data_IF_996116382625
#
_entry.id   IF_996116382625
#
_cell.length_a   1.000
_cell.length_b   1.000
_cell.length_c   1.000
_cell.angle_alpha   90.00
_cell.angle_beta   90.00
_cell.angle_gamma   90.00
#
_symmetry.space_group_name_H-M   'P 1'
#
loop_
_entity.id
_entity.type
_entity.pdbx_description
1 polymer ?
#
# COMPACT_ATOMS: atom_id res chain seq x y z
N UNK A 1 45.25 -27.91 -19.96
CA UNK A 1 44.90 -27.15 -18.87
C UNK A 1 43.99 -26.13 -19.60
N UNK A 2 42.63 -26.81 -19.44
CA UNK A 2 41.32 -25.93 -20.24
C UNK A 2 40.48 -25.59 -18.89
N UNK A 3 40.76 -23.93 -18.50
CA UNK A 3 39.93 -23.21 -17.53
C UNK A 3 38.52 -23.48 -17.85
N UNK A 4 37.77 -24.23 -17.00
CA UNK A 4 36.39 -23.68 -16.79
C UNK A 4 36.06 -22.46 -15.84
N UNK A 5 35.44 -21.41 -16.87
CA UNK A 5 34.61 -21.00 -16.45
C UNK A 5 33.51 -21.15 -15.26
N UNK A 6 33.97 -20.52 -14.17
CA UNK A 6 32.37 -21.04 -13.21
C UNK A 6 31.72 -19.48 -13.09
N UNK A 7 30.46 -19.74 -14.01
CA UNK A 7 29.48 -18.73 -14.48
C UNK A 7 28.74 -18.70 -12.84
N UNK A 8 28.79 -17.14 -12.01
CA UNK A 8 28.42 -16.57 -11.08
C UNK A 8 26.59 -17.01 -11.39
N UNK A 9 26.28 -18.28 -11.17
CA UNK A 9 24.66 -17.72 -11.17
C UNK A 9 24.28 -16.86 -9.66
N UNK A 10 24.20 -15.43 -10.33
CA UNK A 10 23.09 -14.87 -9.45
C UNK A 10 22.08 -15.10 -9.47
N UNK A 11 21.07 -15.04 -8.51
CA UNK A 11 19.66 -15.91 -8.40
C UNK A 11 19.31 -15.12 -8.86
N UNK A 12 17.68 -15.47 -10.01
CA UNK A 12 17.30 -14.72 -10.78
C UNK A 12 16.46 -13.39 -9.82
N UNK A 13 16.93 -12.38 -9.30
CA UNK A 13 15.94 -11.58 -8.61
C UNK A 13 14.37 -11.23 -9.01
N UNK A 14 13.66 -11.89 -8.25
CA UNK A 14 12.50 -11.96 -9.03
C UNK A 14 11.10 -11.16 -8.11
N UNK A 15 10.98 -10.12 -9.04
CA UNK A 15 10.21 -9.22 -8.65
C UNK A 15 8.83 -9.40 -8.20
N UNK A 16 7.92 -8.82 -7.26
CA UNK A 16 6.32 -9.09 -6.87
C UNK A 16 5.70 -8.55 -8.85
N UNK A 17 5.03 -9.28 -9.18
CA UNK A 17 4.17 -9.19 -10.47
C UNK A 17 2.87 -9.08 -10.03
N UNK A 18 1.68 -8.18 -10.66
CA UNK A 18 0.63 -7.64 -10.71
C UNK A 18 0.09 -9.20 -11.63
N UNK A 19 -0.80 -9.53 -11.39
CA UNK A 19 -1.36 -11.19 -11.86
C UNK A 19 -3.18 -10.44 -12.12
N UNK A 20 -3.40 -10.31 -13.41
CA UNK A 20 -4.79 -10.09 -13.67
C UNK A 20 -5.76 -10.78 -13.90
N UNK A 21 -5.03 -12.30 -14.59
CA UNK A 21 -5.90 -13.61 -14.94
C UNK A 21 -6.73 -14.30 -14.01
N UNK A 22 -6.69 -13.53 -12.23
CA UNK A 22 -6.86 -14.11 -11.25
C UNK A 22 -7.92 -13.73 -10.89
N UNK A 23 -8.95 -12.53 -11.66
CA UNK A 23 -9.73 -11.64 -10.99
C UNK A 23 -10.61 -11.91 -12.48
N UNK A 24 -12.32 -12.20 -12.20
CA UNK A 24 -13.50 -11.89 -13.42
C UNK A 24 -14.49 -10.56 -13.18
N UNK A 25 -14.66 -10.22 -13.90
CA UNK A 25 -16.14 -9.59 -13.76
C UNK A 25 -17.30 -10.25 -14.65
N UNK A 26 -17.80 -10.64 -14.03
CA UNK A 26 -19.03 -10.95 -15.04
C UNK A 26 -20.18 -9.96 -15.07
N UNK A 27 -20.25 -9.27 -16.02
CA UNK A 27 -21.16 -8.11 -16.55
C UNK A 27 -21.80 -7.81 -17.84
N UNK A 28 -23.34 -7.81 -18.15
CA UNK A 28 -24.08 -7.85 -19.17
C UNK A 28 -23.29 -6.65 -19.83
N UNK A 29 -23.49 -6.48 -21.04
CA UNK A 29 -23.06 -5.83 -22.15
C UNK A 29 -23.35 -4.38 -22.02
N UNK A 30 -24.54 -4.70 -21.57
CA UNK A 30 -25.20 -2.88 -21.57
C UNK A 30 -24.29 -2.01 -19.90
N UNK A 31 -23.47 -2.81 -19.15
CA UNK A 31 -22.46 -2.19 -18.55
C UNK A 31 -21.19 -1.83 -19.04
N UNK A 32 -20.66 -2.21 -19.83
CA UNK A 32 -19.50 -2.30 -20.76
C UNK A 32 -18.33 -0.65 -20.80
N UNK A 33 -19.39 0.10 -21.00
CA UNK A 33 -19.38 1.63 -21.11
C UNK A 33 -19.27 2.57 -19.37
N UNK A 34 -19.26 1.46 -18.58
CA UNK A 34 -19.04 1.78 -17.46
C UNK A 34 -17.58 2.19 -16.68
N UNK A 35 -17.26 3.04 -16.63
CA UNK A 35 -16.03 3.11 -15.68
C UNK A 35 -15.29 1.92 -14.78
N UNK A 36 -16.07 1.64 -13.76
CA UNK A 36 -15.49 0.49 -13.25
C UNK A 36 -15.38 -0.86 -14.35
N UNK A 37 -15.61 -1.02 -15.13
CA UNK A 37 -15.97 -2.00 -16.22
C UNK A 37 -15.01 -1.97 -16.91
N UNK A 38 -14.51 -0.94 -17.61
CA UNK A 38 -14.06 -0.58 -18.73
C UNK A 38 -12.53 -0.53 -17.93
N UNK A 39 -12.69 -0.12 -16.83
CA UNK A 39 -10.23 0.12 -16.06
C UNK A 39 -10.71 -1.35 -14.73
N UNK A 40 -11.48 -1.98 -14.94
CA UNK A 40 -11.47 -3.21 -14.13
C UNK A 40 -10.28 -4.13 -14.28
N UNK A 41 -10.02 -4.55 -12.94
CA UNK A 41 -8.24 -5.14 -12.65
C UNK A 41 -8.84 -6.74 -13.40
N UNK A 42 -8.72 -7.24 -14.18
CA UNK A 42 -8.74 -8.68 -14.68
C UNK A 42 -9.43 -8.73 -15.98
N UNK A 43 -10.23 -9.47 -16.30
CA UNK A 43 -10.90 -9.86 -17.19
C UNK A 43 -12.41 -10.05 -17.02
N UNK A 44 -13.38 -9.20 -18.35
CA UNK A 44 -14.69 -9.14 -18.19
C UNK A 44 -15.33 -10.35 -19.36
N UNK A 45 -16.55 -10.99 -18.69
CA UNK A 45 -17.19 -11.80 -19.55
C UNK A 45 -18.61 -11.20 -19.12
N UNK A 46 -19.27 -11.93 -20.18
CA UNK A 46 -20.63 -11.66 -20.15
C UNK A 46 -21.35 -12.85 -19.18
N UNK A 47 -22.61 -12.77 -18.56
CA UNK A 47 -23.56 -13.80 -17.87
C UNK A 47 -23.41 -15.50 -19.11
N UNK A 48 -24.03 -14.71 -20.25
CA UNK A 48 -23.74 -15.32 -21.66
C UNK A 48 -22.54 -16.18 -22.16
N UNK A 49 -21.37 -15.75 -21.47
CA UNK A 49 -20.32 -16.17 -22.06
C UNK A 49 -20.02 -17.35 -20.67
N UNK A 50 -20.50 -17.02 -19.62
CA UNK A 50 -20.18 -17.51 -18.28
C UNK A 50 -21.33 -19.11 -18.67
N UNK A 51 -22.24 -19.05 -19.06
CA UNK A 51 -23.14 -19.80 -19.26
C UNK A 51 -22.26 -20.46 -20.53
N UNK A 52 -21.90 -20.40 -21.17
CA UNK A 52 -21.51 -20.97 -22.53
C UNK A 52 -20.25 -21.91 -22.58
N UNK A 53 -21.12 -23.14 -22.51
CA UNK A 53 -19.98 -24.54 -21.79
C UNK A 53 -18.78 -24.75 -22.73
N UNK A 54 -18.10 -24.21 -23.64
CA UNK A 54 -16.42 -23.97 -24.21
C UNK A 54 -16.44 -23.06 -24.84
N UNK A 55 -15.21 -22.25 -24.73
CA UNK A 55 -14.30 -22.72 -23.80
C UNK A 55 -15.08 -21.59 -22.23
N UNK A 56 -15.58 -22.40 -21.38
CA UNK A 56 -16.00 -21.34 -20.07
C UNK A 56 -14.97 -21.45 -19.20
N UNK A 57 -14.93 -19.79 -18.84
CA UNK A 57 -13.60 -19.49 -18.09
C UNK A 57 -13.42 -20.79 -17.44
N UNK A 58 -12.06 -20.90 -16.78
CA UNK A 58 -11.96 -21.98 -15.64
C UNK A 58 -12.00 -20.96 -14.30
N UNK A 59 -12.66 -20.82 -13.51
CA UNK A 59 -13.32 -20.25 -12.42
C UNK A 59 -11.74 -21.01 -11.09
N UNK A 60 -11.45 -21.92 -11.29
CA UNK A 60 -10.41 -22.36 -10.15
C UNK A 60 -9.81 -21.30 -9.66
N UNK A 61 -9.65 -21.40 -8.22
CA UNK A 61 -8.69 -20.14 -7.66
C UNK A 61 -9.22 -18.91 -8.21
N UNK A 62 -9.92 -18.50 -8.84
CA UNK A 62 -10.56 -17.15 -9.14
C UNK A 62 -10.97 -16.41 -8.16
N UNK A 63 -10.90 -14.74 -8.45
CA UNK A 63 -11.90 -13.66 -7.20
C UNK A 63 -12.87 -13.17 -8.80
N UNK A 64 -14.23 -13.61 -8.42
CA UNK A 64 -15.36 -13.92 -9.30
C UNK A 64 -16.31 -12.24 -8.29
N UNK A 65 -16.71 -10.99 -8.93
CA UNK A 65 -17.42 -10.12 -9.41
C UNK A 65 -18.77 -10.23 -10.07
N UNK A 66 -19.56 -9.88 -9.59
CA UNK A 66 -21.09 -10.16 -9.97
C UNK A 66 -21.97 -8.93 -10.44
N UNK A 67 -21.98 -8.72 -11.64
CA UNK A 67 -22.66 -7.48 -11.72
C UNK A 67 -24.56 -7.74 -12.18
N UNK A 68 -25.25 -6.80 -12.75
CA UNK A 68 -26.18 -7.27 -13.76
C UNK A 68 -27.58 -7.91 -13.03
N UNK A 69 -28.49 -9.16 -13.42
CA UNK A 69 -29.46 -9.88 -13.31
C UNK A 69 -29.05 -10.77 -12.45
N UNK A 70 -28.85 -11.01 -10.95
CA UNK A 70 -28.06 -12.51 -10.35
C UNK A 70 -29.02 -13.82 -10.81
N UNK A 71 -30.30 -13.52 -11.02
CA UNK A 71 -30.92 -14.58 -10.99
C UNK A 71 -31.03 -15.38 -12.12
N UNK A 72 -30.32 -15.25 -12.81
CA UNK A 72 -30.06 -15.76 -14.16
C UNK A 72 -28.81 -16.16 -14.05
N UNK A 73 -27.50 -16.18 -13.06
CA UNK A 73 -26.76 -16.69 -13.21
C UNK A 73 -26.61 -18.44 -12.48
N UNK A 74 -26.12 -19.40 -13.45
CA UNK A 74 -26.22 -20.77 -12.91
C UNK A 74 -25.27 -20.85 -11.66
N UNK A 75 -25.53 -21.01 -10.27
CA UNK A 75 -25.01 -21.20 -8.71
C UNK A 75 -23.67 -22.33 -9.13
N UNK A 76 -24.10 -23.22 -9.91
CA UNK A 76 -23.37 -24.58 -10.51
C UNK A 76 -21.93 -24.37 -10.63
N UNK A 77 -21.95 -23.54 -11.49
CA UNK A 77 -20.53 -22.95 -12.53
C UNK A 77 -19.75 -21.74 -11.15
N UNK A 78 -20.35 -21.32 -10.21
CA UNK A 78 -19.24 -20.88 -9.27
C UNK A 78 -18.39 -21.13 -8.24
N UNK A 79 -18.64 -22.57 -8.06
CA UNK A 79 -18.33 -23.05 -6.77
C UNK A 79 -17.22 -23.53 -7.02
N UNK A 80 -16.11 -23.29 -8.10
CA UNK A 80 -14.72 -23.47 -8.59
C UNK A 80 -14.46 -22.69 -7.89
N UNK A 81 -14.53 -21.16 -8.22
CA UNK A 81 -14.46 -19.80 -7.51
C UNK A 81 -13.82 -19.42 -6.31
N UNK A 82 -12.61 -19.24 -5.84
CA UNK A 82 -12.04 -19.22 -4.61
C UNK A 82 -12.89 -17.45 -3.80
N UNK A 83 -13.07 -17.02 -4.03
CA UNK A 83 -14.05 -15.59 -4.00
C UNK A 83 -15.35 -15.70 -4.82
N UNK A 84 -16.14 -15.18 -4.47
CA UNK A 84 -17.60 -14.48 -5.70
C UNK A 84 -18.07 -13.44 -4.38
N UNK A 85 -18.31 -12.16 -5.22
CA UNK A 85 -18.78 -11.11 -4.85
C UNK A 85 -20.00 -10.64 -5.67
N UNK A 86 -21.06 -10.15 -5.05
CA UNK A 86 -21.99 -9.10 -5.50
C UNK A 86 -21.57 -8.07 -5.56
N UNK A 87 -21.69 -7.16 -6.60
CA UNK A 87 -21.37 -5.71 -6.91
C UNK A 87 -22.75 -5.12 -6.37
N UNK A 88 -22.72 -4.57 -5.25
CA UNK A 88 -24.52 -4.03 -4.76
C UNK A 88 -25.70 -3.10 -5.77
N UNK A 89 -24.24 -1.96 -6.16
CA UNK A 89 -24.68 -0.80 -7.07
C UNK A 89 -25.33 -1.22 -8.45
N UNK A 90 -24.78 -2.29 -9.00
CA UNK A 90 -24.73 -2.99 -9.97
C UNK A 90 -25.10 -3.80 -10.34
N UNK A 91 -25.92 -4.38 -9.23
CA UNK A 91 -26.97 -6.29 -9.07
C UNK A 91 -28.18 -5.39 -8.65
N UNK A 92 -29.27 -6.86 -9.24
CA UNK A 92 -29.96 -7.11 -9.23
C UNK A 92 -30.33 -8.60 -8.57
N UNK A 93 -31.55 -8.61 -8.31
CA UNK A 93 -32.18 -10.21 -8.36
C UNK A 93 -31.72 -11.14 -6.94
N UNK A 94 -30.81 -10.76 -7.02
CA UNK A 94 -30.08 -11.69 -5.86
C UNK A 94 -30.55 -11.32 -4.24
N UNK A 95 -30.73 -12.82 -3.34
CA UNK A 95 -31.22 -12.40 -2.10
C UNK A 95 -30.83 -12.47 -1.38
N UNK A 96 -31.01 -10.93 -0.06
CA UNK A 96 -30.22 -10.54 1.07
C UNK A 96 -30.19 -11.61 1.90
N UNK A 97 -32.36 -11.81 2.09
CA UNK A 97 -32.30 -12.86 2.98
C UNK A 97 -32.37 -14.40 2.96
N UNK A 98 -32.01 -14.57 1.86
CA UNK A 98 -31.88 -15.76 1.67
C UNK A 98 -30.83 -17.21 1.82
N UNK A 99 -29.90 -17.16 3.26
CA UNK A 99 -28.74 -17.89 3.53
C UNK A 99 -28.22 -18.06 2.44
N UNK A 100 -27.89 -17.07 1.54
CA UNK A 100 -27.44 -17.15 0.35
C UNK A 100 -25.08 -16.50 0.41
N UNK A 101 -24.69 -17.31 -0.06
CA UNK A 101 -23.45 -17.66 0.56
C UNK A 101 -22.56 -16.84 0.04
N UNK A 102 -23.18 -15.85 -0.98
CA UNK A 102 -22.34 -14.99 -1.63
C UNK A 102 -21.96 -13.54 -1.01
N UNK A 103 -20.61 -13.06 -0.74
CA UNK A 103 -20.45 -11.85 -0.23
C UNK A 103 -20.65 -10.31 -0.94
N UNK A 104 -21.59 -9.88 -0.29
CA UNK A 104 -22.43 -8.60 -1.43
C UNK A 104 -21.21 -7.25 -0.51
N UNK A 105 -20.95 -6.66 -1.92
CA UNK A 105 -19.75 -5.47 -1.39
C UNK A 105 -20.09 -4.43 -1.95
N UNK A 106 -19.83 -3.15 -1.96
CA UNK A 106 -19.95 -2.08 -2.75
C UNK A 106 -19.17 -1.74 -3.72
N UNK A 107 -19.09 -0.26 -4.29
CA UNK A 107 -18.63 -0.51 -6.15
C UNK A 107 -17.04 -0.54 -5.48
N UNK A 108 -16.50 0.02 -4.15
CA UNK A 108 -15.45 0.52 -3.91
C UNK A 108 -14.57 -0.26 -3.25
N UNK A 109 -15.03 -1.54 -3.19
CA UNK A 109 -14.19 -2.98 -2.82
C UNK A 109 -14.19 -3.83 -4.88
N UNK A 110 -14.33 -3.35 -5.96
CA UNK A 110 -14.16 -3.46 -6.99
C UNK A 110 -12.90 -3.33 -7.09
N UNK A 111 -11.35 -3.79 -7.66
CA UNK A 111 -10.18 -3.80 -8.25
C UNK A 111 -10.20 -3.18 -9.32
N UNK A 112 -9.58 -1.87 -9.28
CA UNK A 112 -9.52 -0.99 -10.82
C UNK A 112 -7.82 -0.95 -11.19
N UNK A 113 -7.06 -1.00 -12.04
CA UNK A 113 -6.03 -1.22 -13.25
C UNK A 113 -5.37 0.34 -12.80
N UNK A 114 -4.21 0.39 -12.15
CA UNK A 114 -4.37 1.91 -12.38
C UNK A 114 -2.58 1.90 -13.51
N UNK A 115 -2.53 1.94 -14.77
CA UNK A 115 -1.79 1.94 -15.38
C UNK A 115 -0.78 1.16 -15.90
N UNK A 116 -1.14 -0.15 -15.06
CA UNK A 116 -0.45 -1.32 -15.25
C UNK A 116 0.76 -1.32 -14.22
N UNK A 117 0.86 -0.88 -13.44
CA UNK A 117 1.78 -0.19 -12.26
C UNK A 117 1.01 -0.63 -10.98
N UNK A 118 -0.23 -0.60 -10.64
CA UNK A 118 -0.56 -0.69 -9.55
C UNK A 118 -2.37 -1.31 -9.27
N UNK A 119 -2.93 -1.34 -8.43
CA UNK A 119 -4.34 -1.88 -8.56
C UNK A 119 -4.79 -1.09 -7.42
N UNK A 120 -6.04 -0.44 -7.94
CA UNK A 120 -6.85 0.64 -6.72
C UNK A 120 -8.24 -0.11 -6.19
N UNK A 121 -8.53 0.12 -4.89
CA UNK A 121 -9.66 0.15 -4.41
C UNK A 121 -10.15 1.22 -4.31
N UNK A 122 -11.16 1.98 -4.02
CA UNK A 122 -11.49 3.27 -3.99
C UNK A 122 -12.34 2.83 -2.69
N UNK A 123 -12.71 2.47 -2.52
CA UNK A 123 -12.77 2.10 -0.76
C UNK A 123 -12.80 0.11 -0.36
N UNK A 124 -11.87 0.17 0.00
CA UNK A 124 -11.37 -0.96 0.40
C UNK A 124 -12.31 -1.35 2.34
N UNK A 125 -11.96 -0.43 2.66
CA UNK A 125 -12.49 -0.17 3.98
C UNK A 125 -13.71 -0.03 4.23
N UNK A 126 -14.44 -0.12 5.09
CA UNK A 126 -15.87 0.18 5.02
C UNK A 126 -15.89 1.71 6.42
N UNK A 127 -16.80 2.69 5.70
CA UNK A 127 -16.53 4.11 6.27
C UNK A 127 -17.10 3.64 7.79
N UNK A 128 -17.69 3.03 8.12
CA UNK A 128 -18.13 2.23 9.31
C UNK A 128 -17.37 1.83 10.30
N UNK A 129 -16.19 1.65 9.89
CA UNK A 129 -14.87 1.07 11.14
C UNK A 129 -13.88 1.88 11.66
N UNK A 130 -14.61 3.19 11.55
CA UNK A 130 -13.73 4.13 12.18
C UNK A 130 -12.40 3.74 12.49
N UNK A 131 -11.58 3.53 11.29
CA UNK A 131 -10.05 2.96 11.59
C UNK A 131 -9.22 4.24 11.96
N UNK A 132 -9.69 5.38 11.73
CA UNK A 132 -8.99 6.80 12.07
C UNK A 132 -8.93 6.57 13.89
N UNK A 133 -9.94 6.66 14.29
CA UNK A 133 -10.05 6.63 15.54
C UNK A 133 -9.68 5.40 16.40
N UNK A 134 -9.66 4.02 16.13
CA UNK A 134 -9.68 3.04 16.15
C UNK A 134 -7.53 2.76 16.66
N UNK A 135 -7.47 3.15 15.56
CA UNK A 135 -5.93 3.24 15.36
C UNK A 135 -5.07 4.31 16.09
N UNK A 136 -6.16 5.28 16.37
CA UNK A 136 -4.98 6.69 16.96
C UNK A 136 -5.82 6.10 19.19
N UNK A 137 -6.70 5.37 18.99
CA UNK A 137 -6.29 4.99 20.30
C UNK A 137 -5.95 3.83 20.55
N UNK A 138 -5.50 2.79 19.90
CA UNK A 138 -4.67 1.65 20.06
C UNK A 138 -3.04 2.22 20.29
N UNK A 139 -3.02 2.92 19.79
CA UNK A 139 -1.80 3.58 19.70
C UNK A 139 -1.07 5.35 19.64
N UNK A 140 0.07 5.26 20.34
CA UNK A 140 1.01 6.99 21.16
C UNK A 140 1.60 7.36 19.81
N UNK A 141 0.88 8.12 18.89
CA UNK A 141 1.97 8.68 17.92
C UNK A 141 2.88 9.62 18.40
N UNK A 142 4.03 9.36 17.48
CA UNK A 142 5.40 9.56 17.93
C UNK A 142 5.76 10.96 17.12
N UNK A 143 6.64 12.18 17.39
CA UNK A 143 6.77 13.55 16.60
C UNK A 143 7.53 12.66 15.62
N UNK A 144 7.68 13.29 14.39
CA UNK A 144 8.97 13.71 13.19
C UNK A 144 9.87 14.03 13.03
N UNK A 145 10.88 14.19 13.04
CA UNK A 145 11.77 15.30 12.58
C UNK A 145 12.24 14.77 11.51
N UNK A 146 11.59 15.90 10.33
CA UNK A 146 11.95 15.90 8.75
C UNK A 146 13.53 15.91 8.43
N UNK A 147 14.92 15.17 8.68
CA UNK A 147 16.18 14.92 8.23
C UNK A 147 16.48 15.89 9.54
N UNK A 148 18.24 16.38 9.30
CA UNK A 148 18.66 17.26 10.14
C UNK A 148 18.39 18.29 10.80
N UNK A 149 17.44 19.11 10.18
CA UNK A 149 16.98 20.08 10.17
C UNK A 149 16.01 20.58 11.82
N UNK A 150 16.54 21.26 12.94
CA UNK A 150 16.09 21.64 13.98
C UNK A 150 14.01 22.06 13.46
N UNK A 151 13.04 21.29 14.14
CA UNK A 151 11.59 21.50 13.76
C UNK A 151 11.16 20.40 13.72
N UNK A 152 10.11 19.94 14.35
CA UNK A 152 9.03 19.04 14.02
C UNK A 152 8.06 18.93 12.52
N UNK A 153 8.02 17.98 11.86
CA UNK A 153 7.51 17.65 10.67
C UNK A 153 5.88 17.84 11.08
N UNK A 154 5.14 18.58 10.37
CA UNK A 154 3.12 18.75 10.38
C UNK A 154 2.93 17.41 10.82
N UNK A 155 3.74 16.33 10.50
CA UNK A 155 3.29 14.96 10.52
C UNK A 155 4.04 14.43 12.31
N UNK A 156 2.55 13.64 13.00
CA UNK A 156 3.34 12.93 14.06
C UNK A 156 2.96 10.95 13.53
N UNK A 157 3.59 10.22 13.74
CA UNK A 157 3.55 8.67 13.30
C UNK A 157 4.07 7.73 14.16
N UNK A 158 3.87 6.94 13.62
CA UNK A 158 4.40 5.27 14.53
C UNK A 158 4.78 4.09 13.30
N UNK A 159 5.49 3.48 13.78
CA UNK A 159 5.74 2.50 13.21
C UNK A 159 5.12 0.92 13.78
N UNK A 160 4.78 -0.17 13.39
CA UNK A 160 4.03 -0.93 13.88
C UNK A 160 4.51 -2.51 13.16
N UNK A 161 5.19 -3.22 14.05
CA UNK A 161 5.03 -4.56 13.30
C UNK A 161 4.75 -5.76 14.36
N UNK A 162 4.57 -7.31 13.85
CA UNK A 162 4.37 -7.94 15.39
C UNK A 162 5.48 -8.15 15.84
N UNK A 163 5.53 -8.14 17.09
CA UNK A 163 6.41 -8.15 18.60
C UNK A 163 6.10 -9.94 18.88
N UNK A 164 6.65 -10.59 19.12
CA UNK A 164 6.74 -12.02 19.83
C UNK A 164 7.96 -11.99 20.82
N UNK A 165 7.79 -12.71 22.08
CA UNK A 165 8.23 -12.34 23.12
C UNK A 165 8.87 -13.98 23.28
N UNK A 166 9.73 -14.34 23.66
CA UNK A 166 10.93 -15.50 23.70
C UNK A 166 11.88 -15.41 24.97
N UNK A 167 10.91 -15.54 25.96
CA UNK A 167 12.09 -15.51 27.61
C UNK A 167 11.95 -13.48 27.68
N UNK A 168 13.30 -13.17 28.23
CA UNK A 168 13.42 -11.99 27.76
C UNK A 168 14.03 -11.42 26.39
N UNK A 169 13.62 -12.16 25.50
CA UNK A 169 14.04 -11.36 24.12
C UNK A 169 12.80 -10.84 23.16
N UNK A 170 12.94 -9.58 22.69
CA UNK A 170 11.60 -8.98 21.84
C UNK A 170 12.00 -9.33 20.74
N UNK A 171 11.08 -10.50 19.95
CA UNK A 171 11.61 -10.52 18.38
C UNK A 171 10.67 -9.37 17.55
N UNK A 172 11.21 -8.84 16.65
CA UNK A 172 10.21 -7.96 15.47
C UNK A 172 10.81 -7.84 14.54
N UNK A 173 10.48 -6.80 13.40
CA UNK A 173 11.27 -6.67 11.78
C UNK A 173 11.00 -4.81 11.67
N UNK A 174 12.71 -4.49 11.92
CA UNK A 174 12.93 -3.35 11.21
C UNK A 174 12.59 -2.77 9.71
N UNK A 175 12.41 -1.40 9.65
CA UNK A 175 11.78 -0.98 8.54
C UNK A 175 12.99 0.11 7.94
N UNK A 176 14.20 0.01 8.43
CA UNK A 176 15.25 1.14 8.33
C UNK A 176 15.28 2.31 7.53
N UNK A 177 13.99 3.32 7.29
CA UNK A 177 14.34 4.17 6.09
C UNK A 177 14.75 5.46 6.72
N UNK A 178 14.03 6.40 5.87
CA UNK A 178 14.44 7.98 6.30
C UNK A 178 14.05 8.60 7.43
N UNK A 179 12.85 7.88 7.82
CA UNK A 179 11.66 8.39 8.53
C UNK A 179 12.62 8.22 9.73
N UNK A 180 12.37 9.49 10.89
CA UNK A 180 12.87 9.52 12.43
C UNK A 180 12.08 9.86 13.37
N UNK A 181 11.02 8.99 13.88
CA UNK A 181 10.65 9.16 15.06
C UNK A 181 10.95 8.83 16.21
N UNK A 182 10.29 9.87 17.10
CA UNK A 182 11.27 10.44 18.73
C UNK A 182 10.76 8.77 19.49
N UNK A 183 10.52 7.50 19.48
CA UNK A 183 10.02 6.41 20.33
C UNK A 183 10.54 5.12 19.68
N UNK A 184 10.03 4.08 19.83
CA UNK A 184 10.31 2.68 19.46
C UNK A 184 9.27 2.12 18.67
N UNK A 185 9.33 1.55 18.11
CA UNK A 185 8.33 0.53 17.39
C UNK A 185 7.08 0.00 18.04
N UNK A 186 5.98 -0.09 17.73
CA UNK A 186 5.07 -1.31 18.85
C UNK A 186 4.92 -1.87 17.91
N UNK A 187 3.80 -3.30 18.62
CA UNK A 187 3.38 -4.37 18.04
C UNK A 187 1.92 -3.93 17.58
N UNK A 188 1.53 -4.89 16.69
CA UNK A 188 0.03 -4.97 16.24
C UNK A 188 -0.62 -4.62 17.21
N UNK A 189 -1.54 -4.07 16.93
CA UNK A 189 -3.02 -3.76 18.06
C UNK A 189 -4.02 -4.70 17.08
N UNK A 190 -5.22 -5.10 17.77
CA UNK A 190 -6.08 -5.58 16.90
C UNK A 190 -6.41 -5.13 15.63
N UNK A 191 -6.65 -3.98 15.38
CA UNK A 191 -7.20 -3.31 14.31
C UNK A 191 -6.05 -3.43 13.58
N UNK A 192 -4.85 -3.48 13.28
CA UNK A 192 -3.52 -3.31 12.68
C UNK A 192 -3.58 -4.62 12.15
N UNK A 193 -3.81 -5.75 12.64
CA UNK A 193 -3.37 -6.95 12.59
C UNK A 193 -4.72 -7.59 11.21
N UNK A 194 -6.22 -7.25 12.04
CA UNK A 194 -7.32 -7.08 10.98
C UNK A 194 -7.19 -6.40 9.71
N UNK A 195 -6.46 -5.02 9.36
CA UNK A 195 -5.82 -4.80 8.23
C UNK A 195 -5.13 -5.06 7.37
N UNK A 196 -3.85 -5.74 8.41
CA UNK A 196 -2.39 -6.73 7.63
C UNK A 196 -3.13 -7.71 7.13
N UNK A 197 -3.90 -8.44 7.61
CA UNK A 197 -4.21 -9.51 7.57
C UNK A 197 -5.23 -9.58 5.81
N UNK A 198 -6.38 -8.72 5.70
CA UNK A 198 -6.93 -8.43 4.66
C UNK A 198 -6.16 -7.93 3.72
N UNK A 199 -5.34 -7.26 3.71
CA UNK A 199 -4.23 -6.80 2.94
C UNK A 199 -3.74 -8.19 2.21
N UNK A 200 -2.67 -9.09 2.99
CA UNK A 200 -2.76 -10.11 2.66
C UNK A 200 -3.12 -11.14 2.12
N UNK A 201 -3.93 -11.11 2.24
CA UNK A 201 -5.66 -11.97 2.04
C UNK A 201 -5.87 -11.33 0.49
N UNK A 202 -6.11 -10.26 0.22
CA UNK A 202 -5.82 -10.08 -1.08
C UNK A 202 -4.75 -9.43 -2.19
N UNK A 203 -3.97 -9.30 -1.53
CA UNK A 203 -2.05 -9.16 -2.34
C UNK A 203 -1.83 -10.83 -3.18
N UNK A 204 -2.24 -11.97 -2.50
CA UNK A 204 -2.53 -13.09 -2.87
C UNK A 204 -3.69 -13.50 -4.16
N UNK A 205 -4.20 -12.49 -4.11
CA UNK A 205 -5.75 -12.69 -5.78
C UNK A 205 -4.55 -11.50 -6.62
N UNK A 206 -3.57 -10.48 -6.31
CA UNK A 206 -3.46 -9.34 -6.90
C UNK A 206 -1.89 -9.61 -7.69
N UNK A 207 -1.30 -10.19 -6.77
CA UNK A 207 -0.02 -10.21 -7.28
C UNK A 207 0.73 -12.06 -7.13
N UNK A 208 1.22 -12.09 -8.23
CA UNK A 208 1.96 -13.48 -7.62
C UNK A 208 3.98 -13.25 -7.25
N UNK A 209 4.19 -14.18 -6.67
CA UNK A 209 5.25 -14.22 -5.94
C UNK A 209 5.88 -13.25 -5.07
N UNK A 210 4.73 -12.62 -4.17
CA UNK A 210 4.93 -11.52 -3.78
C UNK A 210 5.13 -11.94 -1.71
N UNK A 211 6.45 -11.11 -1.30
CA UNK A 211 7.04 -11.16 -0.05
C UNK A 211 5.49 -10.79 1.07
N UNK A 212 4.71 -11.24 2.39
CA UNK A 212 4.34 -10.87 2.93
C UNK A 212 4.45 -9.54 3.61
N UNK A 213 2.92 -8.63 3.77
CA UNK A 213 2.81 -7.46 4.49
C UNK A 213 3.00 -7.54 5.44
N UNK A 214 4.19 -6.45 6.61
CA UNK A 214 4.06 -7.21 7.87
C UNK A 214 4.96 -5.81 8.72
N UNK A 215 4.89 -4.65 8.12
CA UNK A 215 5.92 -3.63 8.81
C UNK A 215 4.78 -2.39 8.00
N UNK A 216 4.18 -1.94 8.81
CA UNK A 216 3.57 -0.56 8.81
C UNK A 216 3.97 0.92 8.97
N UNK A 217 3.99 1.74 8.28
CA UNK A 217 3.64 3.44 9.25
C UNK A 217 3.08 3.67 9.11
N UNK A 218 2.18 4.15 10.25
CA UNK A 218 0.82 5.06 10.13
C UNK A 218 1.67 6.78 10.66
N UNK A 219 0.60 7.04 9.91
CA UNK A 219 1.28 8.79 9.29
C UNK A 219 -0.11 9.60 9.99
N UNK A 220 -0.17 10.47 11.00
CA UNK A 220 -1.17 11.97 10.55
C UNK A 220 -0.91 12.99 10.26
N UNK A 221 -1.52 13.76 9.02
CA UNK A 221 -1.40 14.54 8.30
C UNK A 221 -1.88 15.67 8.90
N UNK A 222 -1.27 17.02 9.95
CA UNK A 222 -2.44 18.16 10.27
C UNK A 222 -1.97 18.60 9.12
N UNK A 223 -3.17 19.78 8.88
CA UNK A 223 -3.36 21.32 8.70
C UNK A 223 -3.55 22.44 9.49
N UNK A 224 -2.83 23.25 9.78
CA UNK A 224 -2.56 24.56 10.39
C UNK A 224 -3.50 25.93 9.49
N UNK A 225 -4.29 26.34 10.57
CA UNK A 225 -4.84 27.64 9.58
C UNK A 225 -4.01 28.15 9.82
N UNK A 226 -4.31 29.36 8.48
CA UNK A 226 -3.39 31.02 9.30
C UNK A 226 -3.89 31.24 9.70
N UNK A 227 -3.36 32.14 10.83
CA UNK A 227 -3.26 32.94 11.67
C UNK A 227 -3.19 35.05 11.04
N UNK A 228 -2.97 35.83 11.70
CA UNK A 228 -2.43 36.84 11.66
C UNK A 228 -0.98 37.20 11.20
N UNK A 229 -0.70 36.28 12.18
CA UNK A 229 0.78 36.39 11.96
C UNK A 229 1.64 35.22 10.92
N UNK A 230 0.65 34.47 10.55
CA UNK A 230 1.05 33.06 9.75
C UNK A 230 0.31 32.13 8.75
N UNK A 231 0.94 32.58 7.95
CA UNK A 231 -0.07 31.22 6.77
C UNK A 231 -0.53 30.61 6.85
N UNK A 232 -1.42 29.76 6.38
CA UNK A 232 -1.86 28.02 6.69
C UNK A 232 -0.72 27.29 6.05
N UNK A 233 -0.54 26.27 6.68
CA UNK A 233 0.13 25.11 6.46
C UNK A 233 -0.36 24.01 6.25
N UNK A 234 0.10 22.86 5.35
CA UNK A 234 -0.91 21.61 5.25
C UNK A 234 -0.11 20.65 5.31
N UNK A 235 -0.29 19.54 5.64
CA UNK A 235 0.89 18.92 5.40
C UNK A 235 1.46 17.74 4.30
N UNK A 236 2.28 17.53 3.81
CA UNK A 236 3.10 17.14 2.52
C UNK A 236 4.17 16.54 2.44
N UNK A 237 4.27 15.72 1.44
CA UNK A 237 5.44 15.35 1.58
C UNK A 237 6.00 14.60 0.00
N UNK A 238 7.15 14.90 -0.35
CA UNK A 238 7.91 15.82 -1.48
C UNK A 238 8.18 14.52 -1.92
N UNK A 239 8.34 14.83 -3.55
CA UNK A 239 8.54 13.64 -4.45
C UNK A 239 9.78 12.72 -3.84
N UNK A 240 9.67 11.43 -3.91
CA UNK A 240 10.65 10.43 -3.60
C UNK A 240 10.41 9.13 -3.70
N UNK A 241 10.74 8.51 -3.64
CA UNK A 241 10.93 6.45 -3.75
C UNK A 241 11.39 5.93 -2.26
N UNK A 242 10.05 5.03 -2.16
CA UNK A 242 10.70 4.26 -0.15
C UNK A 242 11.92 3.81 -0.80
N UNK A 243 12.58 3.67 0.47
CA UNK A 243 13.48 3.05 0.61
C UNK A 243 13.48 1.56 0.81
N UNK A 244 14.19 1.04 -0.12
CA UNK A 244 13.73 -0.96 0.12
C UNK A 244 14.83 -1.64 0.61
N UNK A 245 16.10 -0.59 1.27
CA UNK A 245 17.11 -1.42 2.20
C UNK A 245 16.92 -2.39 2.68
N UNK A 246 15.58 -2.97 3.67
CA UNK A 246 14.75 -4.03 4.35
C UNK A 246 13.95 -4.39 3.69
N UNK A 247 13.72 -4.36 2.80
CA UNK A 247 12.18 -4.86 1.69
C UNK A 247 13.09 -6.13 1.25
N UNK A 248 12.27 -7.24 1.23
CA UNK A 248 12.74 -8.37 0.27
C UNK A 248 12.63 -7.46 -1.59
N UNK A 249 13.16 -8.09 -2.68
CA UNK A 249 13.08 -7.85 -3.65
C UNK A 249 11.92 -8.00 -4.37
N UNK A 250 11.62 -9.14 -4.05
CA UNK A 250 9.48 -9.48 -4.66
C UNK A 250 8.79 -8.81 -3.20
N UNK A 251 8.87 -7.55 -2.47
CA UNK A 251 8.15 -6.87 -1.71
C UNK A 251 7.20 -5.76 -2.61
N UNK A 252 5.84 -5.71 -1.95
CA UNK A 252 5.00 -4.80 -2.08
C UNK A 252 4.68 -3.83 -1.31
N UNK A 253 3.70 -2.95 -1.72
CA UNK A 253 3.24 -1.73 -0.76
C UNK A 253 1.80 -1.95 -0.95
N UNK A 254 1.01 -1.39 0.25
CA UNK A 254 -0.40 -1.15 0.09
C UNK A 254 -0.46 0.51 1.18
N UNK A 255 -1.08 1.47 0.08
CA UNK A 255 -1.62 2.58 0.31
C UNK A 255 -2.94 2.71 1.11
N UNK A 256 -3.14 2.30 2.40
CA UNK A 256 -4.31 2.93 2.94
C UNK A 256 -4.41 4.29 3.42
N UNK A 257 -5.95 4.45 3.58
CA UNK A 257 -6.03 6.22 3.80
C UNK A 257 -7.28 6.28 4.23
N UNK A 258 -7.19 6.94 5.73
CA UNK A 258 -8.44 7.26 6.60
C UNK A 258 -8.54 9.01 7.15
N UNK A 259 -9.71 9.20 7.28
CA UNK A 259 -9.71 10.25 7.57
C UNK A 259 -10.77 10.44 8.78
N UNK A 260 -10.45 11.78 9.63
CA UNK A 260 -11.34 12.08 10.46
C UNK A 260 -11.73 13.69 9.77
N UNK A 261 -12.83 13.92 10.22
CA UNK A 261 -13.59 15.37 9.95
C UNK A 261 -14.33 15.23 8.32
N UNK A 262 -14.60 14.27 7.87
CA UNK A 262 -15.00 13.88 6.46
C UNK A 262 -16.45 14.53 6.64
N UNK A 263 -17.29 14.65 7.46
CA UNK A 263 -18.81 15.48 7.48
C UNK A 263 -18.82 16.58 7.53
N UNK A 264 -17.17 17.53 7.22
CA UNK A 264 -17.34 18.86 6.57
C UNK A 264 -17.39 19.21 5.02
N UNK A 265 -17.41 18.02 4.52
CA UNK A 265 -17.16 17.78 2.47
C UNK A 265 -18.68 17.00 2.76
N UNK A 266 -18.92 17.35 1.59
CA UNK A 266 -19.85 16.87 0.22
C UNK A 266 -19.57 15.75 -0.25
N UNK A 267 -19.87 14.80 -0.91
CA UNK A 267 -19.66 14.44 -1.79
C UNK A 267 -20.44 14.92 -3.44
N UNK A 268 -19.43 14.27 -4.17
CA UNK A 268 -18.67 15.31 -5.51
C UNK A 268 -19.42 14.36 -6.70
N UNK A 269 -20.47 15.22 -7.68
CA UNK A 269 -21.10 14.73 -8.43
C UNK A 269 -20.48 13.94 -9.75
N UNK A 270 -19.19 14.24 -9.76
CA UNK A 270 -18.03 13.37 -10.69
C UNK A 270 -17.58 12.32 -10.39
N UNK A 271 -18.04 12.11 -8.73
CA UNK A 271 -16.42 10.69 -8.66
C UNK A 271 -17.53 11.01 -7.44
N UNK A 272 -18.12 9.33 -7.23
CA UNK A 272 -19.30 8.72 -5.76
C UNK A 272 -18.13 8.67 -4.81
N UNK A 273 -16.88 7.85 -4.52
CA UNK A 273 -15.88 8.22 -3.28
C UNK A 273 -15.36 9.91 -3.04
N UNK A 274 -14.98 10.68 -4.01
CA UNK A 274 -14.21 11.91 -3.67
C UNK A 274 -15.84 12.73 -2.82
N UNK A 275 -14.80 13.95 -1.98
CA UNK A 275 -15.39 14.68 -1.08
C UNK A 275 -15.13 15.91 -1.38
N UNK A 276 -15.74 17.28 -0.98
CA UNK A 276 -15.22 18.30 -1.51
C UNK A 276 -16.02 19.44 -1.29
N UNK A 277 -15.44 20.52 -1.86
CA UNK A 277 -16.66 22.04 -1.04
C UNK A 277 -16.85 22.64 -3.00
N UNK A 278 -17.91 22.67 -3.36
CA UNK A 278 -18.06 23.81 -4.56
C UNK A 278 -17.41 23.09 -5.43
N UNK A 279 -17.69 21.41 -5.86
CA UNK A 279 -16.47 21.19 -6.58
C UNK A 279 -14.90 21.03 -6.92
N UNK A 280 -14.41 21.46 -5.95
CA UNK A 280 -13.19 20.80 -5.63
C UNK A 280 -12.89 20.25 -4.57
N UNK A 281 -12.41 18.85 -4.56
CA UNK A 281 -11.63 17.74 -3.87
C UNK A 281 -11.52 18.38 -2.49
N UNK A 282 -11.45 17.67 -1.63
CA UNK A 282 -11.11 18.08 -0.03
C UNK A 282 -9.82 17.19 0.21
N UNK A 283 -10.18 16.10 -0.20
CA UNK A 283 -8.79 14.87 -0.42
C UNK A 283 -7.18 15.01 -0.61
N UNK A 284 -6.75 14.81 -0.02
CA UNK A 284 -5.13 14.22 -0.58
C UNK A 284 -5.20 13.31 -1.63
N UNK A 285 -4.22 13.75 -2.63
CA UNK A 285 -3.26 13.05 -3.94
C UNK A 285 -2.18 12.60 -3.50
N UNK A 286 -2.13 11.09 -4.10
CA UNK A 286 -0.27 10.84 -4.93
C UNK A 286 -0.23 10.25 -5.90
N UNK A 287 0.43 11.62 -5.89
CA UNK A 287 1.10 12.03 -7.20
C UNK A 287 2.31 10.99 -7.83
N UNK A 288 2.09 10.35 -8.92
CA UNK A 288 3.52 9.66 -9.25
C UNK A 288 4.35 10.63 -10.46
N UNK A 289 5.53 10.45 -10.56
CA UNK A 289 6.45 10.58 -11.54
C UNK A 289 6.82 10.09 -12.17
N UNK A 290 7.22 9.98 -13.31
CA UNK A 290 8.69 8.32 -13.73
C UNK A 290 9.70 8.87 -13.56
N UNK A 291 11.02 8.18 -13.24
CA UNK A 291 12.22 8.67 -12.76
C UNK A 291 12.70 8.98 -14.29
N UNK A 292 13.40 9.90 -15.11
CA UNK A 292 13.88 9.76 -16.14
C UNK A 292 14.74 8.80 -16.67
N UNK A 293 15.44 8.26 -15.61
CA UNK A 293 16.09 6.84 -16.29
C UNK A 293 15.23 5.96 -16.43
N UNK A 294 14.17 6.03 -16.95
CA UNK A 294 12.74 4.85 -17.38
C UNK A 294 11.91 5.40 -17.96
N UNK A 295 12.06 6.53 -18.69
CA UNK A 295 11.49 6.42 -19.87
C UNK A 295 11.48 5.33 -21.19
N UNK A 296 12.83 5.00 -21.42
CA UNK A 296 12.55 3.94 -22.03
C UNK A 296 11.88 2.44 -21.79
N UNK A 297 11.88 2.16 -20.79
CA UNK A 297 11.06 0.95 -20.09
C UNK A 297 9.50 1.14 -20.26
N UNK A 298 9.17 -0.07 -21.20
CA UNK A 298 7.91 -0.50 -21.73
C UNK A 298 7.23 -1.23 -20.01
N UNK A 299 6.06 -1.03 -19.70
CA UNK A 299 5.14 -1.76 -18.90
C UNK A 299 5.16 -3.17 -18.74
N UNK A 300 4.38 -3.50 -17.77
CA UNK A 300 4.27 -4.87 -17.80
C UNK A 300 3.30 -5.51 -19.10
N UNK A 301 2.52 -4.54 -19.61
CA UNK A 301 1.69 -5.32 -20.45
C UNK A 301 1.97 -4.82 -22.04
N UNK A 302 3.40 -4.47 -21.94
CA UNK A 302 4.36 -3.44 -23.26
C UNK A 302 3.48 -1.98 -23.49
N UNK A 303 2.49 -1.66 -23.03
CA UNK A 303 2.61 -0.54 -23.44
C UNK A 303 3.14 0.65 -22.74
N UNK A 304 3.36 1.89 -23.03
CA UNK A 304 4.21 3.46 -22.61
C UNK A 304 3.41 3.30 -21.55
N UNK A 305 4.81 3.40 -20.54
CA UNK A 305 4.70 3.80 -19.15
C UNK A 305 3.90 5.32 -18.89
N UNK A 306 3.14 5.60 -18.44
CA UNK A 306 2.90 7.03 -18.09
C UNK A 306 4.04 7.79 -17.41
N UNK A 307 4.17 9.15 -18.17
CA UNK A 307 5.41 10.21 -17.19
C UNK A 307 4.96 10.45 -16.04
N UNK A 308 3.49 10.52 -15.72
CA UNK A 308 3.02 10.81 -14.62
C UNK A 308 1.65 10.58 -14.75
N UNK A 309 1.49 10.54 -12.75
CA UNK A 309 -0.62 9.65 -12.55
C UNK A 309 -0.34 10.74 -11.15
N UNK A 310 -2.13 10.30 -10.88
CA UNK A 310 -2.30 10.15 -9.22
C UNK A 310 -3.46 9.72 -9.55
N UNK A 311 -3.23 8.94 -8.03
CA UNK A 311 -4.48 8.62 -7.45
C UNK A 311 -4.90 9.85 -6.60
N UNK A 312 -5.99 10.11 -6.61
CA UNK A 312 -6.92 10.44 -5.05
C UNK A 312 -7.02 9.23 -4.20
N UNK A 313 -6.93 9.78 -3.14
CA UNK A 313 -7.10 8.96 -1.80
C UNK A 313 -8.36 9.15 -0.73
N UNK A 314 -8.83 8.23 -1.37
CA UNK A 314 -10.42 8.23 -1.07
C UNK A 314 -10.76 7.77 0.53
N UNK A 315 -11.97 8.05 1.16
CA UNK A 315 -11.80 7.29 2.86
C UNK A 315 -11.96 5.95 2.42
N UNK A 316 -10.86 5.10 3.20
CA UNK A 316 -10.86 3.78 3.20
C UNK A 316 -10.32 3.23 1.83
N UNK A 317 -9.99 3.73 1.28
CA UNK A 317 -9.61 3.51 0.12
C UNK A 317 -8.03 2.60 0.15
N UNK A 318 -7.29 1.61 -1.14
CA UNK A 318 -6.43 1.02 -0.99
C UNK A 318 -5.88 1.19 -2.04
N UNK A 319 -4.23 1.39 -1.99
CA UNK A 319 -3.38 1.76 -3.02
C UNK A 319 -2.46 0.43 -3.21
N UNK A 320 -2.70 -0.75 -4.01
CA UNK A 320 -1.22 -1.82 -3.97
C UNK A 320 -0.17 -1.33 -5.16
N UNK A 321 1.02 -1.59 -4.96
CA UNK A 321 1.94 -1.49 -5.76
C UNK A 321 3.14 -2.10 -5.89
N UNK A 322 3.57 -2.87 -6.39
CA UNK A 322 5.40 -3.39 -6.37
C UNK A 322 6.38 -2.97 -6.28
N UNK A 323 7.35 -2.96 -5.69
CA UNK A 323 8.50 -2.40 -5.67
C UNK A 323 9.13 -1.55 -6.87
N UNK A 324 8.98 -2.98 -7.83
CA UNK A 324 8.89 -2.45 -9.44
C UNK A 324 8.16 -0.84 -9.97
N UNK A 325 7.01 -0.52 -9.52
CA UNK A 325 6.81 0.36 -9.82
C UNK A 325 7.29 1.66 -8.79
N UNK A 326 8.10 1.36 -7.04
CA UNK A 326 8.62 2.42 -6.43
C UNK A 326 9.90 2.46 -7.19
N UNK A 327 10.48 1.66 -7.80
CA UNK A 327 11.59 1.61 -8.96
C UNK A 327 11.55 2.26 -9.71
N UNK A 328 10.58 2.29 -10.44
CA UNK A 328 10.40 3.42 -11.93
C UNK A 328 9.78 5.01 -12.03
N UNK A 329 8.71 5.13 -10.42
CA UNK A 329 8.19 6.36 -9.81
C UNK A 329 8.90 7.08 -8.77
N UNK A 330 9.32 8.03 -8.83
CA UNK A 330 8.83 8.93 -7.70
C UNK A 330 7.79 9.14 -7.13
N UNK A 331 6.85 9.42 -5.70
CA UNK A 331 5.79 9.69 -5.46
C UNK A 331 6.10 10.88 -4.49
N UNK A 332 4.43 11.38 -4.52
CA UNK A 332 4.70 12.76 -3.68
C UNK A 332 2.89 12.88 -2.79
N UNK A 333 3.00 12.77 -1.79
CA UNK A 333 1.98 13.53 -1.14
C UNK A 333 1.03 15.28 -1.15
N UNK A 334 0.23 15.14 -1.93
CA UNK A 334 -0.51 16.94 -2.24
C UNK A 334 -1.44 16.79 -1.72
N UNK A 335 -1.92 17.79 -0.70
CA UNK A 335 -2.67 17.76 -0.05
C UNK A 335 -3.84 18.80 -1.05
N UNK A 336 -5.13 19.35 -0.77
CA UNK A 336 -5.73 19.84 -1.77
C UNK A 336 -5.56 20.88 -1.63
N UNK A 337 -6.56 21.76 -2.51
CA UNK A 337 -6.32 23.43 -2.92
C UNK A 337 -7.05 24.17 -1.65
N UNK A 338 -8.13 23.25 -1.27
CA UNK A 338 -8.89 23.85 -0.72
C UNK A 338 -8.45 24.79 0.84
N UNK A 339 -9.07 25.59 1.27
CA UNK A 339 -8.22 26.01 2.81
C UNK A 339 -8.14 25.16 3.86
N UNK A 340 -6.81 25.06 4.57
CA UNK A 340 -6.42 24.31 5.78
C UNK A 340 -7.90 24.19 6.64
N UNK A 341 -8.57 24.47 6.78
CA UNK A 341 -9.60 24.57 7.85
C UNK A 341 -10.69 24.16 7.34
N UNK A 342 -11.19 23.82 5.78
CA UNK A 342 -11.42 22.82 5.34
C UNK A 342 -11.61 21.09 5.04
N UNK A 343 -10.08 21.37 5.15
CA UNK A 343 -9.51 19.94 5.37
C UNK A 343 -9.73 18.65 6.34
N UNK A 344 -10.30 18.11 5.90
CA UNK A 344 -9.94 16.66 6.82
C UNK A 344 -9.01 15.96 7.16
N UNK A 345 -8.77 15.45 8.41
CA UNK A 345 -7.03 15.07 9.15
C UNK A 345 -7.12 13.68 8.33
N UNK A 346 -6.16 13.33 7.50
CA UNK A 346 -5.27 12.82 7.23
C UNK A 346 -4.77 11.62 8.24
N UNK A 347 -5.16 10.19 7.99
CA UNK A 347 -4.38 8.96 8.29
C UNK A 347 -3.63 8.61 7.27
N UNK A 348 -2.92 8.17 6.81
CA UNK A 348 -2.12 7.61 5.62
C UNK A 348 -1.61 6.36 6.77
N UNK A 349 -1.77 5.26 6.26
CA UNK A 349 -1.72 3.97 6.72
C UNK A 349 -1.23 3.01 5.44
N UNK A 350 0.88 3.15 5.66
CA UNK A 350 1.37 2.52 4.60
C UNK A 350 2.17 1.21 5.18
N UNK A 351 1.88 0.04 4.68
CA UNK A 351 1.99 -1.39 5.14
C UNK A 351 3.12 -1.61 3.66
N UNK A 352 4.21 -2.45 4.17
CA UNK A 352 5.24 -2.75 3.58
C UNK A 352 6.18 -4.01 3.65
N UNK A 353 6.08 -4.65 3.48
CA UNK A 353 7.42 -5.83 3.24
C UNK A 353 8.22 -5.89 3.83
N UNK A 354 9.13 -6.09 5.01
CA UNK A 354 10.29 -6.47 5.74
C UNK A 354 10.84 -7.87 6.12
N UNK A 355 12.13 -7.96 5.25
CA UNK A 355 12.84 -9.26 5.91
C UNK A 355 13.64 -8.76 6.71
N UNK A 356 14.20 -8.22 7.30
CA UNK A 356 15.02 -7.73 8.37
C UNK A 356 14.22 -7.66 9.63
N UNK A 357 14.79 -9.13 9.61
CA UNK A 357 14.66 -9.64 11.39
C UNK A 357 15.42 -9.24 12.72
N UNK A 358 14.64 -8.31 13.76
CA UNK A 358 15.74 -7.74 14.89
C UNK A 358 15.24 -8.54 16.22
N UNK A 359 16.32 -8.26 17.53
CA UNK A 359 15.86 -9.08 18.46
C UNK A 359 16.71 -7.62 19.88
N UNK A 360 15.46 -7.24 19.82
CA UNK A 360 16.28 -6.65 21.72
C UNK A 360 16.10 -7.29 22.39
N UNK A 361 17.19 -7.09 23.25
CA UNK A 361 17.77 -7.99 24.66
C UNK A 361 18.70 -7.30 25.21
N UNK A 362 18.80 -7.49 26.69
CA UNK A 362 19.71 -6.83 27.60
C UNK A 362 19.91 -5.22 27.37
N UNK A 363 19.19 -4.49 27.01
CA UNK A 363 18.62 -2.73 26.27
C UNK A 363 19.26 -2.59 25.37
N UNK A 364 19.81 -3.78 24.04
CA UNK A 364 20.37 -3.34 22.75
C UNK A 364 19.36 -4.23 21.73
N UNK A 365 19.46 -3.56 20.86
CA UNK A 365 18.88 -4.41 19.51
C UNK A 365 19.99 -4.81 18.74
N UNK A 366 19.66 -6.12 18.21
CA UNK A 366 20.72 -6.85 17.04
C UNK A 366 19.06 -7.44 15.79
N UNK A 367 20.52 -7.47 15.32
CA UNK A 367 20.29 -7.63 13.01
C UNK A 367 20.36 -9.23 13.46
N UNK A 368 19.24 -10.11 13.02
CA UNK A 368 19.25 -11.26 13.03
C UNK A 368 19.89 -11.66 11.68
N UNK A 369 21.19 -12.29 11.16
CA UNK A 369 21.98 -12.16 10.00
C UNK A 369 22.17 -14.01 10.08
N UNK A 370 22.49 -14.74 9.31
CA UNK A 370 23.11 -16.19 8.69
C UNK A 370 23.69 -16.66 9.67
N UNK A 371 25.21 -15.57 10.08
CA UNK A 371 26.35 -15.78 10.97
C UNK A 371 25.68 -15.17 12.40
N UNK A 372 24.64 -14.90 12.68
CA UNK A 372 24.14 -14.64 14.02
C UNK A 372 23.33 -13.70 14.67
N UNK A 373 23.45 -12.85 15.61
CA UNK A 373 23.26 -11.61 15.94
C UNK A 373 24.28 -10.80 15.84
N UNK A 374 24.27 -9.43 15.16
CA UNK A 374 24.84 -8.62 14.55
C UNK A 374 24.59 -7.42 15.39
N UNK A 375 24.90 -6.77 16.67
CA UNK A 375 24.21 -5.51 17.44
C UNK A 375 24.08 -4.36 16.32
N UNK A 376 22.98 -3.21 16.45
CA UNK A 376 22.83 -2.42 15.74
C UNK A 376 23.79 -1.57 16.05
N UNK A 377 24.66 -0.97 15.43
CA UNK A 377 25.35 0.04 15.60
C UNK A 377 25.10 1.84 15.63
N UNK A 378 25.15 2.83 16.49
CA UNK A 378 24.57 4.41 16.46
C UNK A 378 25.92 4.60 14.84
N UNK A 379 25.14 5.23 13.96
CA UNK A 379 25.52 5.91 12.68
C UNK A 379 27.33 6.49 13.30
N UNK A 380 27.79 5.93 11.49
CA UNK A 380 28.91 6.98 11.62
C UNK A 380 28.70 8.18 10.50
N UNK A 381 29.26 9.48 10.79
CA UNK A 381 29.69 10.60 9.67
C UNK A 381 29.13 9.86 8.19
N UNK A 382 30.51 9.04 7.98
CA UNK A 382 30.80 8.18 6.32
C UNK A 382 30.29 7.27 5.87
N UNK A 383 29.32 6.38 7.48
CA UNK A 383 27.97 5.55 7.04
C UNK A 383 26.59 6.60 6.51
N UNK A 384 26.59 7.59 7.24
CA UNK A 384 25.36 8.36 6.86
C UNK A 384 25.43 9.19 5.41
N UNK A 385 26.69 9.59 5.42
CA UNK A 385 26.76 10.54 3.61
C UNK A 385 26.54 9.16 2.49
N UNK A 386 27.50 7.67 2.88
CA UNK A 386 27.10 6.65 1.93
C UNK A 386 25.48 6.55 1.92
N UNK A 387 25.23 6.22 2.93
CA UNK A 387 23.84 5.47 2.51
C UNK A 387 22.09 6.84 2.32
N UNK A 388 22.63 8.34 2.47
CA UNK A 388 22.35 9.35 1.57
C UNK A 388 22.40 9.02 0.03
N UNK A 389 23.84 8.90 -0.15
CA UNK A 389 23.74 9.12 -1.52
C UNK A 389 23.52 7.55 -2.29
N UNK A 390 23.15 6.43 -1.80
CA UNK A 390 22.29 5.52 -2.21
C UNK A 390 20.94 5.83 -2.04
N UNK A 391 20.49 6.79 -1.11
CA UNK A 391 19.10 7.26 -1.46
C UNK A 391 18.99 8.06 -2.48
N UNK A 392 19.49 8.56 -2.53
CA UNK A 392 19.73 9.98 -3.93
C UNK A 392 19.79 9.28 -4.55
N UNK A 393 20.61 8.18 -5.54
CA UNK A 393 20.48 7.20 -6.35
C UNK A 393 19.35 6.33 -6.73
N UNK A 394 18.29 5.81 -5.78
CA UNK A 394 17.17 5.25 -5.69
C UNK A 394 16.42 6.10 -6.08
N UNK A 395 16.02 7.04 -5.51
CA UNK A 395 14.96 8.36 -6.01
C UNK A 395 15.60 8.86 -7.25
N UNK A 396 16.27 8.63 -8.44
CA UNK A 396 16.93 9.68 -9.66
C UNK A 396 16.87 8.24 -10.66
N UNK A 397 17.51 7.19 -9.93
CA UNK A 397 17.99 5.67 -11.07
C UNK A 397 16.19 4.53 -10.87
N UNK A 398 16.29 4.29 -11.83
CA UNK A 398 15.21 2.69 -11.87
C UNK A 398 16.60 1.44 -12.57
N UNK A 399 17.47 1.76 -12.04
CA UNK A 399 18.45 0.27 -11.06
C UNK A 399 17.80 -0.21 -10.14
N UNK A 400 17.96 -1.38 -10.14
CA UNK A 400 18.38 -2.10 -8.43
C UNK A 400 19.29 -1.20 -7.52
N UNK A 401 18.57 -0.80 -6.54
CA UNK A 401 20.32 -0.08 -5.66
C UNK A 401 20.45 -0.97 -4.10
N UNK A 402 21.56 -1.67 -4.67
CA UNK A 402 21.81 -2.74 -3.48
C UNK A 402 22.29 -2.00 -2.30
N UNK A 403 21.93 -2.25 -1.28
CA UNK A 403 22.11 -1.70 -0.29
C UNK A 403 23.42 -2.26 0.64
N UNK A 404 23.26 -3.80 0.47
CA UNK A 404 24.73 -4.72 1.22
C UNK A 404 24.48 -4.80 3.05
N UNK A 405 25.26 -5.57 3.49
CA UNK A 405 25.04 -5.70 4.75
C UNK A 405 25.73 -4.89 5.71
N UNK A 406 26.54 -3.63 4.99
CA UNK A 406 27.34 -2.94 5.45
C UNK A 406 26.66 -1.72 6.78
N UNK A 407 25.09 -1.52 6.03
CA UNK A 407 24.84 -0.80 7.30
C UNK A 407 24.15 -1.21 8.17
N UNK A 408 24.92 -1.60 9.24
CA UNK A 408 24.51 -1.93 10.18
C UNK A 408 23.89 -1.13 11.41
N UNK A 409 23.09 0.36 11.26
CA UNK A 409 22.70 1.04 11.71
C UNK A 409 21.64 1.69 11.59
N UNK A 410 20.32 1.89 12.51
CA UNK A 410 19.22 2.60 11.60
C UNK A 410 19.45 4.50 11.91
N UNK A 411 19.16 5.05 11.03
CA UNK A 411 18.36 6.50 11.57
C UNK A 411 17.47 6.67 12.06
N UNK A 412 16.43 6.23 12.56
CA UNK A 412 15.80 6.02 13.31
C UNK A 412 15.95 5.75 14.72
N UNK A 413 16.04 6.48 15.84
CA UNK A 413 16.61 6.49 17.24
C UNK A 413 15.54 5.54 18.06
N UNK A 414 14.12 5.13 17.29
CA UNK A 414 13.43 4.21 18.20
C UNK A 414 13.97 2.91 17.60
N UNK A 415 14.25 2.63 16.75
CA UNK A 415 15.19 1.14 16.53
C UNK A 415 15.90 0.44 17.15
N UNK A 416 16.57 1.19 17.93
CA UNK A 416 17.68 1.03 19.45
C UNK A 416 17.38 0.67 20.62
N UNK A 417 15.96 1.02 20.82
CA UNK A 417 15.40 0.77 21.87
C UNK A 417 14.03 -0.55 21.33
N UNK A 418 13.68 -0.96 23.34
CA UNK A 418 12.74 -2.16 22.89
C UNK A 418 11.32 -1.92 22.23
N UNK A 419 11.23 -2.19 21.64
CA UNK A 419 9.74 -2.45 20.75
C UNK A 419 8.58 -2.50 22.24
N UNK A 420 7.20 -1.61 22.19
CA UNK A 420 5.85 -1.99 23.17
C UNK A 420 5.59 -2.92 22.36
N UNK A 421 5.72 -3.84 23.39
CA UNK A 421 4.60 -5.54 23.15
C UNK A 421 3.18 -5.63 23.16
#
# INVERSE_FOLDING_TARGET
MAGTHRSTDTPELTEARIEDASTILVAPSALQDADVVRDFFGSVITPEELASGSPSPDLAQKTVYLCGDISGIDRRRLPAAARVFVVRELSHGYREDAGDPWTVVDLGRVPVRVHGVGVYYHRFFGLDGDFFGRIRAEHEFQSLTESTKPGTAHRSGIYLTPVTQDGDELHFRLLRCSTNLSGPTENFGPTDTSIVEDLNREAAAVFRNHAPLNHVLAQTYHNTRATTERKQSKARISAHADKTKDMPVNGIMAFCTFYDGLDRLQPLAGDAFDHGVKGVSGLTRLRFRLKDSAEEIEGHDGGVLPAQFTVTLHPGSVFFMPLSTNRLYTHEIRPSALDAELLPTRLGYVVRCSNTEAVHKDGRTFLKSAGGLVELEPPTQGGMDELRRRYAEENRSSSFVDYGDEFLFSMNAGDYVAPRA
#
